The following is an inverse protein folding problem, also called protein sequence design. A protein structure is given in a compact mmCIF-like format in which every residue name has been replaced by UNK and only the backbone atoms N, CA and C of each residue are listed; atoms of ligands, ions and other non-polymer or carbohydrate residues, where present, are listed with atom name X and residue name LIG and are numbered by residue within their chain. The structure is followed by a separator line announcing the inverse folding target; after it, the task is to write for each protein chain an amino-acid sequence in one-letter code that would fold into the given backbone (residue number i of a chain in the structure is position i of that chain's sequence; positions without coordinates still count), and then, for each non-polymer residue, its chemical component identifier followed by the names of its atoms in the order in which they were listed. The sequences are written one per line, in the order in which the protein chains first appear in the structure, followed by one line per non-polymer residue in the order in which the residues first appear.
data_IF_039814520921
#
_entry.id   IF_039814520921
#
_cell.length_a   1.000
_cell.length_b   1.000
_cell.length_c   1.000
_cell.angle_alpha   90.00
_cell.angle_beta   90.00
_cell.angle_gamma   90.00
#
_symmetry.space_group_name_H-M   'P 1'
#
loop_
_entity.id
_entity.type
_entity.pdbx_description
1 polymer ?
#
# COMPACT_ATOMS: atom_id res chain seq x y z
N UNK A 1 -32.47 -66.68 -65.29
CA UNK A 1 -32.14 -67.45 -64.30
C UNK A 1 -31.66 -65.74 -63.24
N UNK A 2 -32.54 -65.58 -62.38
CA UNK A 2 -32.31 -64.44 -61.25
C UNK A 2 -32.34 -65.17 -59.98
N UNK A 3 -31.23 -64.09 -59.13
CA UNK A 3 -31.16 -64.23 -57.79
C UNK A 3 -29.48 -63.96 -57.02
N UNK A 4 -29.26 -62.89 -56.63
CA UNK A 4 -28.14 -62.73 -55.41
C UNK A 4 -27.11 -62.00 -55.81
N UNK A 5 -27.30 -60.51 -55.84
CA UNK A 5 -26.57 -60.10 -55.75
C UNK A 5 -27.28 -58.42 -54.86
N UNK A 6 -27.67 -58.84 -53.70
CA UNK A 6 -28.21 -57.81 -52.47
C UNK A 6 -27.45 -58.17 -51.42
N UNK A 7 -26.79 -57.47 -51.06
CA UNK A 7 -26.28 -57.71 -49.20
C UNK A 7 -24.60 -56.95 -49.51
N UNK A 8 -24.22 -56.24 -49.62
CA UNK A 8 -23.33 -55.84 -49.69
C UNK A 8 -22.77 -53.91 -49.37
N UNK A 9 -23.82 -53.59 -49.24
CA UNK A 9 -24.27 -52.30 -49.04
C UNK A 9 -24.60 -51.17 -48.08
N UNK A 10 -24.41 -51.89 -46.66
CA UNK A 10 -24.95 -51.88 -45.64
C UNK A 10 -24.14 -52.02 -44.17
N UNK A 11 -22.85 -52.02 -44.52
CA UNK A 11 -21.98 -52.09 -43.37
C UNK A 11 -20.59 -51.04 -43.32
N UNK A 12 -21.01 -49.79 -43.71
CA UNK A 12 -20.20 -48.83 -44.70
C UNK A 12 -20.61 -47.48 -43.63
N UNK A 13 -21.53 -47.82 -42.97
CA UNK A 13 -22.50 -46.56 -42.32
C UNK A 13 -22.17 -46.45 -40.49
N UNK A 14 -20.85 -46.53 -39.97
CA UNK A 14 -20.90 -47.04 -38.76
C UNK A 14 -19.99 -46.52 -37.97
N UNK A 15 -18.76 -45.87 -38.32
CA UNK A 15 -17.32 -45.00 -37.94
C UNK A 15 -17.45 -44.08 -37.94
N UNK A 16 -17.82 -42.81 -38.18
CA UNK A 16 -17.95 -41.89 -38.00
C UNK A 16 -18.45 -40.64 -37.59
N UNK A 17 -18.35 -41.00 -35.98
CA UNK A 17 -19.09 -40.44 -35.05
C UNK A 17 -18.56 -40.26 -33.19
N UNK A 18 -17.42 -40.73 -33.58
CA UNK A 18 -16.32 -40.95 -32.47
C UNK A 18 -14.86 -39.81 -32.60
N UNK A 19 -15.26 -38.87 -33.06
CA UNK A 19 -13.97 -37.50 -32.58
C UNK A 19 -14.36 -36.15 -33.06
N UNK A 20 -15.35 -35.72 -32.11
CA UNK A 20 -15.37 -34.63 -31.70
C UNK A 20 -15.87 -34.26 -30.39
N UNK A 21 -14.80 -34.90 -29.42
CA UNK A 21 -14.62 -33.88 -28.08
C UNK A 21 -13.02 -34.18 -28.11
N UNK A 22 -12.62 -33.56 -28.64
CA UNK A 22 -10.68 -32.72 -28.50
C UNK A 22 -11.05 -31.28 -28.68
N UNK A 23 -11.89 -30.63 -27.58
CA UNK A 23 -11.75 -29.24 -27.49
C UNK A 23 -10.65 -28.83 -27.23
N UNK A 24 -9.81 -28.33 -28.98
CA UNK A 24 -8.99 -27.61 -28.77
C UNK A 24 -9.17 -25.82 -27.66
N UNK A 25 -9.18 -26.33 -26.43
CA UNK A 25 -8.62 -25.19 -25.99
C UNK A 25 -7.58 -24.10 -26.62
N UNK A 26 -7.81 -23.27 -27.65
CA UNK A 26 -6.89 -22.46 -27.93
C UNK A 26 -6.90 -21.23 -26.66
N UNK A 27 -5.78 -22.05 -25.95
CA UNK A 27 -4.33 -21.30 -25.19
C UNK A 27 -4.56 -19.76 -26.16
N UNK A 28 -5.11 -18.82 -26.19
CA UNK A 28 -4.26 -17.51 -26.60
C UNK A 28 -2.75 -17.47 -26.11
N UNK A 29 -1.95 -17.83 -26.94
CA UNK A 29 -0.42 -17.00 -26.63
C UNK A 29 -0.66 -15.65 -26.19
N UNK A 30 -0.95 -15.50 -25.35
CA UNK A 30 -1.01 -14.12 -25.19
C UNK A 30 -1.89 -13.39 -24.20
N UNK A 31 -2.94 -14.23 -23.25
CA UNK A 31 -3.53 -13.24 -22.05
C UNK A 31 -3.30 -14.21 -20.97
N UNK A 32 -3.41 -13.50 -19.77
CA UNK A 32 -2.97 -14.03 -18.51
C UNK A 32 -4.39 -14.44 -18.11
N UNK A 33 -3.84 -14.92 -16.99
CA UNK A 33 -4.46 -15.85 -16.04
C UNK A 33 -4.46 -15.55 -14.31
N UNK A 34 -5.81 -15.53 -13.15
CA UNK A 34 -5.19 -15.25 -12.32
C UNK A 34 -4.09 -15.99 -11.52
N UNK A 35 -3.75 -16.83 -12.24
CA UNK A 35 -2.27 -17.62 -11.84
C UNK A 35 -1.09 -17.61 -12.23
N UNK A 36 -1.59 -16.97 -13.68
CA UNK A 36 -0.24 -16.85 -14.68
C UNK A 36 -0.07 -15.91 -15.77
N UNK A 37 1.04 -16.05 -16.46
CA UNK A 37 1.01 -14.52 -17.49
C UNK A 37 2.19 -13.44 -17.12
N UNK A 38 2.10 -12.04 -17.52
CA UNK A 38 2.77 -11.14 -17.03
C UNK A 38 2.26 -10.37 -17.00
N UNK A 39 1.79 -9.19 -16.07
CA UNK A 39 1.25 -8.06 -15.63
C UNK A 39 2.16 -6.75 -15.43
N UNK A 40 2.06 -5.53 -15.90
CA UNK A 40 2.29 -4.52 -14.92
C UNK A 40 1.54 -3.81 -13.73
N UNK A 41 2.22 -3.59 -12.68
CA UNK A 41 1.48 -2.98 -11.70
C UNK A 41 2.32 -1.52 -11.19
N UNK A 42 1.62 -0.68 -11.08
CA UNK A 42 1.72 0.26 -10.38
C UNK A 42 1.89 0.30 -9.29
N UNK A 43 2.56 1.12 -8.38
CA UNK A 43 2.52 1.39 -6.78
C UNK A 43 2.70 2.68 -6.47
N UNK A 44 2.34 3.23 -5.23
CA UNK A 44 3.15 4.38 -4.20
C UNK A 44 4.35 3.39 -3.83
N UNK A 45 5.50 3.89 -4.06
CA UNK A 45 7.10 3.99 -2.57
C UNK A 45 6.83 3.79 -1.79
N UNK A 46 6.32 4.75 -0.98
CA UNK A 46 5.46 4.11 0.28
C UNK A 46 5.18 3.09 0.59
N UNK A 47 4.51 2.44 0.07
CA UNK A 47 3.97 0.84 0.10
C UNK A 47 4.90 -0.13 -0.42
N UNK A 48 6.22 0.35 -0.53
CA UNK A 48 6.69 -1.17 -1.31
C UNK A 48 7.37 -2.18 -0.56
N UNK A 49 7.75 -2.04 1.00
CA UNK A 49 7.92 -3.44 1.58
C UNK A 49 6.56 -4.17 1.55
N UNK A 50 5.46 -3.94 1.98
CA UNK A 50 4.39 -4.62 1.97
C UNK A 50 4.42 -5.15 0.81
N UNK A 51 4.19 -4.74 -0.39
CA UNK A 51 3.92 -5.52 -1.67
C UNK A 51 5.23 -6.14 -2.40
N UNK A 52 6.73 -5.94 -1.94
CA UNK A 52 7.50 -7.21 -2.41
C UNK A 52 7.38 -8.28 -1.69
N UNK A 53 6.60 -8.13 -0.30
CA UNK A 53 6.36 -9.46 0.78
C UNK A 53 5.28 -10.27 0.34
N UNK A 54 3.94 -9.56 -0.66
CA UNK A 54 3.44 -10.36 -1.07
C UNK A 54 3.48 -10.62 -2.05
N UNK A 55 4.28 -10.23 -2.98
CA UNK A 55 4.71 -10.88 -4.20
C UNK A 55 5.58 -11.73 -4.17
N UNK A 56 6.47 -11.93 -3.61
CA UNK A 56 7.41 -12.83 -3.27
C UNK A 56 6.79 -13.83 -3.22
N UNK A 57 5.63 -13.86 -2.06
CA UNK A 57 5.05 -15.66 -1.90
C UNK A 57 3.81 -15.67 -2.69
N UNK A 58 3.32 -14.41 -3.41
CA UNK A 58 2.30 -14.97 -4.62
C UNK A 58 3.03 -16.08 -6.24
N UNK A 59 4.24 -15.15 -6.33
CA UNK A 59 4.86 -15.59 -7.38
C UNK A 59 5.77 -17.41 -6.85
N UNK A 60 5.89 -17.31 -5.49
CA UNK A 60 6.62 -18.73 -4.68
C UNK A 60 5.25 -19.59 -5.20
N UNK A 61 3.75 -19.23 -4.99
CA UNK A 61 3.04 -20.03 -5.28
C UNK A 61 2.48 -20.31 -6.42
N UNK A 62 2.20 -19.09 -7.43
CA UNK A 62 2.44 -19.32 -9.08
C UNK A 62 3.47 -18.99 -9.67
N UNK A 63 4.18 -20.15 -10.13
CA UNK A 63 5.91 -19.84 -10.85
C UNK A 63 5.92 -19.07 -11.83
N UNK A 64 4.24 -19.64 -13.08
CA UNK A 64 4.36 -18.47 -14.15
C UNK A 64 3.55 -17.20 -14.19
N UNK A 65 3.60 -16.73 -13.08
CA UNK A 65 2.74 -15.60 -13.01
C UNK A 65 3.82 -14.28 -12.69
N UNK A 66 4.15 -13.33 -12.95
CA UNK A 66 4.90 -12.36 -13.00
C UNK A 66 4.64 -11.15 -12.73
N UNK A 67 5.24 -10.56 -12.03
CA UNK A 67 4.31 -8.83 -11.50
C UNK A 67 5.66 -7.72 -11.69
N UNK A 68 5.55 -7.18 -12.90
CA UNK A 68 6.54 -6.09 -13.34
C UNK A 68 5.61 -4.99 -12.31
N UNK A 69 6.58 -4.31 -11.41
CA UNK A 69 5.90 -3.56 -10.37
C UNK A 69 6.64 -2.18 -11.03
N UNK A 70 6.22 -1.12 -10.83
CA UNK A 70 6.53 -0.11 -10.99
C UNK A 70 6.42 1.16 -9.58
N UNK A 71 6.86 1.46 -9.01
CA UNK A 71 7.05 2.13 -7.73
C UNK A 71 7.67 3.27 -8.15
N UNK A 72 6.24 4.52 -8.24
CA UNK A 72 6.53 5.67 -8.23
C UNK A 72 5.81 6.42 -6.95
N UNK A 73 5.33 7.81 -7.09
CA UNK A 73 4.57 9.06 -6.72
C UNK A 73 3.01 7.89 -6.68
N UNK A 74 1.97 8.09 -5.86
CA UNK A 74 0.42 7.30 -5.73
C UNK A 74 -0.20 8.59 -7.21
N UNK A 75 0.10 9.91 -7.30
CA UNK A 75 -0.51 10.07 -8.51
C UNK A 75 0.06 9.84 -9.80
N UNK A 76 1.45 9.18 -10.60
CA UNK A 76 1.71 8.77 -11.39
C UNK A 76 1.07 7.33 -11.14
N UNK A 77 0.88 6.77 -10.35
CA UNK A 77 0.99 5.32 -9.89
C UNK A 77 -0.50 4.92 -10.59
N UNK A 78 -1.70 6.10 -10.12
CA UNK A 78 -3.04 5.99 -10.94
C UNK A 78 -2.99 6.20 -12.18
N UNK A 79 -2.01 7.17 -13.06
CA UNK A 79 -1.80 7.59 -14.35
C UNK A 79 -1.79 6.51 -14.94
N UNK A 80 -0.74 5.68 -14.77
CA UNK A 80 -0.64 4.32 -15.31
C UNK A 80 -1.77 3.54 -15.74
N UNK A 81 -2.56 3.50 -14.54
CA UNK A 81 -4.08 2.83 -14.80
C UNK A 81 -5.16 3.65 -15.40
N UNK A 82 -4.71 4.87 -15.25
CA UNK A 82 -5.24 5.65 -16.51
C UNK A 82 -5.04 4.85 -18.16
N UNK A 83 -4.21 5.36 -18.22
CA UNK A 83 -3.41 5.40 -19.29
C UNK A 83 -3.18 3.40 -20.06
N UNK A 84 -3.83 2.91 -19.37
CA UNK A 84 -3.27 1.35 -19.92
C UNK A 84 -2.37 0.67 -19.81
N UNK A 85 -1.32 1.72 -18.85
CA UNK A 85 0.38 1.41 -18.59
C UNK A 85 0.42 0.14 -17.50
N UNK A 86 -0.59 0.43 -16.55
CA UNK A 86 -0.61 -0.27 -15.37
C UNK A 86 -1.84 -1.52 -15.61
N UNK A 87 -2.13 -2.66 -15.33
CA UNK A 87 -3.30 -3.43 -14.90
C UNK A 87 -4.13 -3.06 -13.70
N UNK A 88 -3.19 -2.97 -12.91
CA UNK A 88 -3.34 -2.25 -11.27
C UNK A 88 -2.90 -1.53 -10.93
N UNK A 89 -3.18 -0.78 -9.82
CA UNK A 89 -2.24 0.29 -9.07
C UNK A 89 -2.73 -0.19 -7.15
N UNK A 90 -1.67 0.00 -6.77
CA UNK A 90 -1.59 -0.06 -5.34
C UNK A 90 -1.19 1.36 -4.42
N UNK A 91 -2.91 1.99 -3.94
CA UNK A 91 -2.48 2.82 -3.48
C UNK A 91 -3.41 2.83 -2.11
N UNK A 92 -3.50 4.49 -1.71
CA UNK A 92 -3.96 4.61 -0.48
C UNK A 92 -5.49 5.71 -0.86
N UNK A 93 -5.28 6.35 -1.81
CA UNK A 93 -6.76 6.79 -2.07
C UNK A 93 -7.74 6.12 -3.18
N UNK A 94 -9.01 6.53 -3.07
CA UNK A 94 -10.06 6.12 -4.66
C UNK A 94 -8.93 7.51 -5.79
N UNK A 95 -9.65 6.90 -6.83
CA UNK A 95 -9.55 7.90 -8.11
C UNK A 95 -10.86 9.20 -7.83
N UNK A 96 -10.18 10.50 -8.21
CA UNK A 96 -11.17 11.84 -8.21
C UNK A 96 -11.81 11.50 -9.08
N UNK A 97 -13.33 12.56 -8.88
CA UNK A 97 -14.29 12.13 -9.94
C UNK A 97 -14.03 12.50 -11.14
N UNK A 98 -13.27 13.30 -11.23
CA UNK A 98 -12.64 13.21 -13.05
C UNK A 98 -11.48 12.35 -13.49
N UNK A 99 -10.82 11.20 -12.88
CA UNK A 99 -10.40 10.14 -12.89
C UNK A 99 -11.21 9.57 -13.33
N UNK A 100 -12.31 9.31 -12.45
CA UNK A 100 -13.66 8.20 -12.42
C UNK A 100 -14.24 8.40 -13.78
N UNK A 101 -14.29 9.85 -14.00
CA UNK A 101 -15.54 9.80 -15.43
C UNK A 101 -14.39 10.08 -16.62
N UNK A 102 -12.97 9.96 -16.52
CA UNK A 102 -12.32 9.57 -17.46
C UNK A 102 -12.80 8.20 -18.10
N UNK A 103 -12.55 7.03 -16.66
CA UNK A 103 -12.76 5.78 -17.16
C UNK A 103 -13.82 5.20 -17.51
N UNK A 104 -15.17 5.92 -16.96
CA UNK A 104 -16.29 5.80 -17.27
C UNK A 104 -16.49 6.06 -18.52
N UNK A 105 -16.36 6.91 -19.46
CA UNK A 105 -16.35 7.89 -21.04
C UNK A 105 -16.01 6.96 -21.70
N UNK A 106 -14.84 5.72 -21.42
CA UNK A 106 -14.54 4.53 -22.01
C UNK A 106 -15.01 3.29 -21.37
N UNK A 107 -16.61 3.29 -20.97
CA UNK A 107 -16.85 2.24 -20.07
C UNK A 107 -16.18 1.26 -19.45
N UNK A 108 -15.15 1.56 -18.91
CA UNK A 108 -13.98 0.92 -17.76
C UNK A 108 -15.07 1.15 -15.96
N UNK A 109 -15.67 0.40 -15.57
CA UNK A 109 -15.29 1.01 -14.13
C UNK A 109 -14.17 0.14 -13.38
N UNK A 110 -13.33 1.16 -12.59
CA UNK A 110 -12.60 0.80 -11.67
C UNK A 110 -13.24 -0.07 -10.15
N UNK A 111 -12.74 -0.92 -10.15
CA UNK A 111 -12.54 -1.26 -9.10
C UNK A 111 -11.90 -1.60 -7.71
N UNK A 112 -11.89 -1.31 -6.41
CA UNK A 112 -11.40 -1.05 -5.38
C UNK A 112 -11.03 -2.33 -4.20
N UNK A 113 -10.08 -2.98 -3.78
CA UNK A 113 -10.03 -4.18 -3.20
C UNK A 113 -9.18 -3.77 -1.95
N UNK A 114 -9.80 -2.96 -1.01
CA UNK A 114 -9.14 -2.78 0.31
C UNK A 114 -8.08 -4.32 0.84
N UNK A 115 -7.18 -3.82 0.94
CA UNK A 115 -6.21 -5.24 1.76
C UNK A 115 -5.54 -4.93 3.23
N UNK A 116 -5.39 -3.53 3.35
CA UNK A 116 -4.41 -3.31 4.75
C UNK A 116 -5.13 -2.20 4.95
N UNK A 117 -4.45 -1.63 6.61
CA UNK A 117 -4.52 -0.36 7.19
C UNK A 117 -2.65 0.09 7.30
N UNK A 118 -2.84 0.93 6.84
CA UNK A 118 -0.72 1.44 7.22
C UNK A 118 -1.56 2.37 8.13
N UNK A 119 -0.21 3.50 8.14
CA UNK A 119 -0.42 5.09 9.08
C UNK A 119 1.09 5.84 8.35
N UNK A 120 1.00 7.09 8.29
CA UNK A 120 2.11 7.81 8.44
C UNK A 120 2.96 7.79 9.80
N UNK A 121 4.12 7.53 9.88
CA UNK A 121 5.37 7.64 10.96
C UNK A 121 5.85 8.91 10.69
N UNK A 122 6.08 9.48 12.23
CA UNK A 122 6.91 10.82 11.92
C UNK A 122 8.39 10.15 12.96
N UNK A 123 9.36 10.64 12.21
CA UNK A 123 10.75 9.85 12.41
C UNK A 123 11.36 10.98 12.61
N UNK A 124 12.51 10.75 13.61
CA UNK A 124 13.03 11.71 14.45
C UNK A 124 14.77 11.35 14.81
N UNK A 125 15.73 11.82 14.57
CA UNK A 125 16.68 11.89 14.91
C UNK A 125 16.79 11.57 16.66
N UNK A 126 17.92 10.70 16.73
CA UNK A 126 18.16 9.46 17.86
C UNK A 126 17.99 10.73 19.44
N UNK A 127 18.65 11.75 18.67
CA UNK A 127 19.39 12.52 19.62
C UNK A 127 18.28 14.22 20.46
N UNK A 128 17.30 14.08 19.47
CA UNK A 128 16.25 14.68 19.25
C UNK A 128 15.34 13.95 20.68
N UNK A 129 15.28 15.48 21.70
CA UNK A 129 14.31 14.99 22.99
C UNK A 129 12.46 15.59 22.65
N UNK A 130 12.31 16.07 21.49
CA UNK A 130 10.81 16.15 21.43
C UNK A 130 10.16 15.23 20.78
N UNK A 131 9.40 14.70 21.29
CA UNK A 131 9.08 13.23 20.42
C UNK A 131 7.70 12.73 20.31
N UNK A 132 6.80 14.17 20.95
CA UNK A 132 5.38 14.38 20.80
C UNK A 132 4.60 15.41 20.77
N UNK A 133 3.73 14.99 19.76
CA UNK A 133 3.20 16.29 19.01
C UNK A 133 1.73 15.64 18.93
N UNK A 134 0.89 17.20 18.74
CA UNK A 134 -0.43 16.89 18.94
C UNK A 134 -0.80 17.40 17.18
N UNK A 135 -1.60 17.48 16.61
CA UNK A 135 -2.38 17.24 15.25
C UNK A 135 -1.73 18.37 14.84
N UNK A 136 -2.47 19.35 15.75
CA UNK A 136 -2.25 20.78 15.46
C UNK A 136 -1.03 21.62 15.54
N UNK A 137 -0.09 21.18 16.19
CA UNK A 137 1.11 21.43 16.15
C UNK A 137 1.90 20.79 14.53
N UNK A 138 1.70 19.81 14.31
CA UNK A 138 2.59 18.87 13.25
C UNK A 138 1.29 19.65 12.01
N UNK A 139 -0.24 20.37 12.23
CA UNK A 139 -0.39 21.15 11.05
C UNK A 139 0.41 22.85 11.01
N UNK A 140 0.71 23.00 12.27
CA UNK A 140 1.23 24.47 11.93
C UNK A 140 2.69 24.06 12.11
N UNK A 141 3.40 22.56 11.88
CA UNK A 141 4.76 22.70 11.36
C UNK A 141 4.61 22.20 9.80
N UNK A 142 3.43 22.06 9.20
CA UNK A 142 3.22 22.02 7.64
C UNK A 142 2.77 23.15 6.89
N UNK A 143 2.06 24.13 7.74
CA UNK A 143 1.89 24.97 7.42
C UNK A 143 2.57 26.46 7.31
N UNK A 144 3.79 25.76 7.94
CA UNK A 144 5.02 27.09 8.07
C UNK A 144 4.67 27.51 9.20
N UNK A 145 3.95 28.25 9.97
CA UNK A 145 3.54 28.34 11.28
C UNK A 145 4.57 28.44 11.88
N UNK A 146 4.54 27.16 12.49
CA UNK A 146 6.11 26.76 13.31
C UNK A 146 7.48 26.52 12.20
N UNK A 147 8.74 26.96 12.48
CA UNK A 147 9.80 27.32 11.61
C UNK A 147 10.58 26.80 12.07
N UNK A 148 10.72 26.64 13.80
CA UNK A 148 11.38 26.60 14.76
C UNK A 148 11.27 25.36 15.78
N UNK A 149 12.16 24.56 16.01
CA UNK A 149 11.76 23.75 17.33
C UNK A 149 11.31 24.68 18.73
N UNK A 150 12.07 25.92 19.09
CA UNK A 150 11.71 26.59 20.38
C UNK A 150 10.53 27.33 20.34
N UNK A 151 9.81 27.44 18.79
CA UNK A 151 8.05 27.50 19.00
C UNK A 151 7.09 26.34 19.41
N UNK A 152 7.47 24.73 19.34
CA UNK A 152 6.97 23.49 19.61
C UNK A 152 7.14 23.43 21.23
N UNK A 153 8.49 23.88 21.70
CA UNK A 153 8.75 23.46 23.07
C UNK A 153 9.95 24.75 23.69
N UNK A 154 9.61 25.45 23.96
CA UNK A 154 10.65 26.65 24.68
C UNK A 154 11.78 26.35 25.18
N UNK A 155 11.90 25.00 25.92
CA UNK A 155 13.22 24.47 26.43
C UNK A 155 14.25 24.31 25.29
N UNK A 156 13.90 24.10 24.24
CA UNK A 156 14.45 23.44 22.82
C UNK A 156 15.67 23.73 22.31
N UNK A 157 17.17 23.21 22.55
CA UNK A 157 18.33 23.78 21.97
C UNK A 157 18.30 23.60 20.27
N UNK A 158 17.01 22.81 19.75
CA UNK A 158 17.55 22.31 18.17
C UNK A 158 16.64 23.84 17.45
N UNK A 159 17.03 24.07 16.46
CA UNK A 159 17.27 25.27 15.19
C UNK A 159 16.22 25.31 14.21
N UNK A 160 16.12 25.57 13.50
CA UNK A 160 15.03 25.45 12.32
C UNK A 160 14.73 24.09 12.44
N UNK A 161 13.42 24.17 11.90
CA UNK A 161 12.46 23.24 11.55
C UNK A 161 12.75 22.58 9.96
N UNK A 162 12.80 21.14 10.30
CA UNK A 162 12.99 20.84 8.49
C UNK A 162 12.02 19.44 8.52
N UNK A 163 11.12 19.58 7.59
CA UNK A 163 10.28 18.34 7.25
C UNK A 163 10.87 18.01 5.77
N UNK A 164 10.76 16.28 5.98
CA UNK A 164 11.34 15.38 5.18
C UNK A 164 10.56 14.33 4.42
N UNK A 165 9.74 14.43 3.16
CA UNK A 165 9.48 13.11 2.96
C UNK A 165 9.94 12.82 1.35
N UNK A 166 9.21 11.63 0.62
CA UNK A 166 9.77 10.97 -0.41
C UNK A 166 9.78 11.68 -1.34
N UNK A 167 8.54 11.97 -1.56
CA UNK A 167 7.85 12.66 -3.23
C UNK A 167 6.68 13.96 -2.57
N UNK A 168 6.55 14.85 -3.51
CA UNK A 168 5.72 15.63 -3.32
C UNK A 168 4.23 15.19 -3.45
N UNK A 169 4.15 14.27 -4.81
CA UNK A 169 2.77 13.58 -4.73
C UNK A 169 2.41 12.38 -4.52
N UNK A 170 3.34 12.02 -3.32
CA UNK A 170 3.22 10.76 -2.43
C UNK A 170 1.78 10.05 -1.34
N UNK A 171 1.51 9.04 -1.58
CA UNK A 171 0.41 9.25 -0.66
C UNK A 171 0.44 9.39 1.02
N UNK A 172 1.41 9.52 1.11
CA UNK A 172 1.99 9.61 2.36
C UNK A 172 1.74 11.36 2.72
N UNK A 173 2.28 12.62 1.91
CA UNK A 173 2.12 14.04 1.12
C UNK A 173 0.62 14.41 1.33
N UNK A 174 0.27 13.01 0.40
CA UNK A 174 -1.45 13.65 0.27
C UNK A 174 -2.31 13.38 1.60
N UNK A 175 -1.95 12.69 1.90
CA UNK A 175 -2.98 11.89 3.07
C UNK A 175 -2.59 13.16 4.51
N UNK A 176 -1.78 13.77 4.37
CA UNK A 176 -1.35 14.95 5.37
C UNK A 176 -1.75 16.18 5.00
N UNK A 177 -1.97 16.43 3.62
CA UNK A 177 -2.58 17.36 2.99
C UNK A 177 -3.80 17.45 3.21
N UNK A 178 -5.23 16.23 3.20
CA UNK A 178 -6.09 16.43 3.21
C UNK A 178 -6.54 16.25 4.62
N UNK A 179 -5.70 15.33 5.22
CA UNK A 179 -6.20 14.93 6.81
C UNK A 179 -6.31 15.90 7.96
N UNK A 180 -4.52 16.21 7.94
CA UNK A 180 -4.30 17.22 8.46
C UNK A 180 -4.15 19.27 8.35
N UNK A 181 -3.90 19.33 7.03
CA UNK A 181 -3.74 20.60 6.49
C UNK A 181 -5.81 21.40 5.48
N UNK A 182 -6.27 20.38 5.92
CA UNK A 182 -7.63 20.55 5.11
C UNK A 182 -7.52 21.15 3.67
N UNK A 183 -6.20 20.46 2.91
CA UNK A 183 -6.55 21.17 1.73
C UNK A 183 -5.81 22.65 1.55
N UNK A 184 -4.89 22.48 2.54
CA UNK A 184 -3.71 23.48 2.81
C UNK A 184 -2.25 22.98 1.87
N UNK A 185 -1.57 24.57 1.46
CA UNK A 185 -0.50 24.29 0.97
C UNK A 185 0.79 23.30 2.21
N UNK A 186 1.36 23.28 1.81
CA UNK A 186 2.70 22.42 2.26
C UNK A 186 3.49 23.93 2.21
N UNK A 187 4.30 23.95 3.29
CA UNK A 187 5.37 24.70 3.12
C UNK A 187 6.48 24.67 3.10
N UNK A 188 7.77 26.04 2.70
CA UNK A 188 8.88 25.58 1.92
C UNK A 188 9.91 24.95 2.61
N UNK A 189 9.82 24.88 3.79
CA UNK A 189 10.82 24.18 4.66
C UNK A 189 10.31 22.27 4.56
N UNK A 190 9.31 22.11 4.14
CA UNK A 190 9.28 20.69 4.07
C UNK A 190 9.55 20.89 2.80
N UNK A 191 10.31 19.50 2.66
CA UNK A 191 10.96 18.99 1.10
C UNK A 191 11.35 17.84 0.97
N UNK A 192 11.36 17.15 -0.43
CA UNK A 192 11.32 16.22 -0.84
C UNK A 192 12.89 15.88 -0.78
N UNK A 193 13.19 14.45 -1.13
CA UNK A 193 14.57 13.54 -1.28
C UNK A 193 13.40 12.71 -2.43
N UNK A 194 14.11 11.51 -2.83
CA UNK A 194 14.03 10.48 -3.19
C UNK A 194 12.88 9.69 -3.10
N UNK A 195 13.25 8.86 -1.81
CA UNK A 195 12.86 7.47 -1.05
C UNK A 195 13.07 7.28 0.22
N UNK A 196 11.94 6.49 0.96
CA UNK A 196 11.76 6.48 2.21
C UNK A 196 13.10 6.01 3.05
N UNK A 197 14.14 5.34 2.01
CA UNK A 197 15.25 5.28 2.84
C UNK A 197 16.10 6.84 2.65
N UNK A 198 16.43 7.56 2.09
CA UNK A 198 16.59 9.07 1.93
C UNK A 198 16.16 9.87 3.06
N UNK A 199 14.83 9.79 3.43
CA UNK A 199 14.11 10.54 4.41
C UNK A 199 14.80 9.91 5.63
N UNK A 200 14.86 8.70 5.77
CA UNK A 200 15.80 7.93 7.05
C UNK A 200 16.89 8.48 7.50
N UNK A 201 17.89 7.90 5.99
CA UNK A 201 19.31 8.71 6.27
C UNK A 201 19.41 9.96 6.54
N UNK A 202 18.54 10.81 5.90
CA UNK A 202 18.09 12.73 6.15
C UNK A 202 18.24 12.84 8.29
N UNK A 203 17.24 11.82 8.64
CA UNK A 203 16.70 12.23 9.60
C UNK A 203 17.86 11.74 10.72
N UNK A 204 18.87 10.30 10.50
CA UNK A 204 19.68 10.25 11.16
C UNK A 204 20.80 11.03 11.13
N UNK A 205 21.42 12.30 9.51
CA UNK A 205 22.21 12.68 9.79
C UNK A 205 21.92 14.16 10.84
N UNK A 206 20.44 14.76 10.74
CA UNK A 206 20.47 15.79 10.88
C UNK A 206 19.35 15.54 12.08
N UNK A 207 19.96 16.40 13.24
CA UNK A 207 18.68 16.74 14.34
C UNK A 207 17.51 17.45 14.57
N UNK A 208 17.73 18.48 13.36
CA UNK A 208 16.30 19.03 13.37
C UNK A 208 15.34 18.35 12.48
N UNK A 209 15.60 17.38 11.68
CA UNK A 209 14.73 16.82 11.00
C UNK A 209 13.59 15.93 11.48
N UNK A 210 12.16 16.51 10.77
CA UNK A 210 10.92 15.38 10.99
C UNK A 210 11.05 14.66 9.56
N UNK A 211 11.16 13.46 9.72
CA UNK A 211 10.91 12.66 8.64
C UNK A 211 9.23 12.38 8.55
N UNK A 212 9.29 11.84 7.42
CA UNK A 212 7.41 11.24 6.77
C UNK A 212 7.83 10.10 6.37
N UNK A 213 7.40 8.98 6.68
CA UNK A 213 7.51 7.92 6.23
C UNK A 213 6.15 6.80 6.14
N UNK A 214 5.96 5.65 5.24
CA UNK A 214 4.85 4.89 5.80
C UNK A 214 5.37 3.52 6.60
N UNK A 215 4.30 3.47 7.52
CA UNK A 215 4.66 2.74 9.13
C UNK A 215 5.70 1.23 8.26
N UNK A 216 4.64 0.52 7.34
CA UNK A 216 5.24 -0.26 6.68
C UNK A 216 6.79 -0.39 6.35
N UNK A 217 7.62 0.53 6.83
CA UNK A 217 9.11 0.46 6.37
C UNK A 217 10.03 0.61 7.47
N UNK A 218 8.99 0.65 8.84
CA UNK A 218 9.74 0.37 10.31
C UNK A 218 8.83 -0.71 11.17
N UNK A 219 7.78 -1.48 10.71
CA UNK A 219 6.93 -1.98 11.43
C UNK A 219 7.22 -3.85 11.44
N UNK A 220 8.08 -4.45 10.69
CA UNK A 220 8.21 -5.56 10.60
C UNK A 220 9.73 -5.80 11.55
N UNK A 221 9.85 -6.14 12.30
CA UNK A 221 10.49 -6.40 13.71
C UNK A 221 11.47 -7.87 13.02
N UNK A 222 11.04 -8.68 12.18
CA UNK A 222 11.80 -9.36 11.74
C UNK A 222 13.01 -9.66 10.35
N UNK A 223 12.42 -8.22 10.13
CA UNK A 223 13.11 -7.75 8.95
C UNK A 223 14.05 -6.81 9.29
N UNK A 224 15.69 -8.02 8.68
CA UNK A 224 16.68 -7.02 9.62
C UNK A 224 17.10 -5.66 8.46
N UNK A 225 16.89 -5.84 7.51
CA UNK A 225 16.23 -3.88 7.06
C UNK A 225 15.97 -3.18 8.12
N UNK A 226 14.70 -3.09 8.09
CA UNK A 226 13.63 -2.07 9.01
C UNK A 226 14.25 -1.87 10.68
N UNK A 227 14.90 -3.70 10.95
CA UNK A 227 15.56 -3.24 12.30
C UNK A 227 16.66 -2.04 12.15
N UNK A 228 17.18 -1.96 11.13
CA UNK A 228 18.66 -1.46 11.00
C UNK A 228 18.39 0.17 11.21
N UNK A 229 16.60 0.39 10.17
CA UNK A 229 16.63 1.73 9.73
C UNK A 229 16.18 2.60 11.61
N UNK A 230 15.22 1.59 12.37
CA UNK A 230 14.65 1.47 13.67
C UNK A 230 15.93 1.86 14.98
N UNK A 231 16.86 1.36 14.27
CA UNK A 231 18.39 1.75 15.21
C UNK A 231 18.83 3.05 15.51
N UNK A 232 18.32 4.05 14.22
CA UNK A 232 19.19 4.95 13.47
C UNK A 232 17.98 5.94 13.94
N UNK A 233 17.09 5.94 13.92
CA UNK A 233 15.67 7.18 13.98
C UNK A 233 14.75 6.75 15.32
N UNK A 234 13.98 7.49 15.81
CA UNK A 234 12.96 7.60 17.17
C UNK A 234 11.87 7.76 16.41
N UNK A 235 10.93 6.58 16.68
CA UNK A 235 9.19 7.30 16.04
C UNK A 235 8.49 7.94 17.02
N UNK A 236 8.65 9.21 16.48
CA UNK A 236 7.86 9.89 17.50
C UNK A 236 6.27 9.83 17.97
N UNK A 237 5.70 10.11 19.20
CA UNK A 237 4.55 9.59 19.69
C UNK A 237 3.20 10.77 18.95
N UNK A 238 2.29 10.33 18.66
CA UNK A 238 0.90 11.71 18.28
C UNK A 238 0.11 11.65 19.83
N UNK A 239 -0.72 12.52 19.81
CA UNK A 239 -1.89 12.93 20.81
C UNK A 239 -2.99 12.83 19.83
N UNK A 240 -3.89 12.22 20.65
CA UNK A 240 -5.28 12.07 19.54
C UNK A 240 -6.05 13.42 19.39
N UNK A 241 -6.69 13.81 18.61
CA UNK A 241 -7.43 14.95 18.44
C UNK A 241 -8.26 15.22 19.38
N UNK A 242 -8.72 15.97 19.83
CA UNK A 242 -9.07 16.94 20.60
C UNK A 242 -8.60 16.89 22.20
N UNK A 243 -7.29 16.35 22.73
CA UNK A 243 -6.52 16.02 24.00
C UNK A 243 -5.59 16.90 24.16
N UNK A 244 -5.55 17.08 25.33
CA UNK A 244 -4.23 18.09 25.55
C UNK A 244 -2.72 17.32 25.80
N UNK A 245 -2.00 17.58 25.63
CA UNK A 245 -0.78 17.06 25.50
C UNK A 245 -0.43 16.46 26.79
N UNK A 246 -1.17 17.33 28.06
CA UNK A 246 -0.68 16.90 29.76
C UNK A 246 -1.72 15.86 29.95
N UNK A 247 -3.11 15.42 29.10
CA UNK A 247 -3.96 14.71 29.66
C UNK A 247 -4.01 13.36 28.75
N UNK A 248 -3.11 13.81 27.50
CA UNK A 248 -3.70 12.93 26.46
C UNK A 248 -2.64 11.29 26.75
N UNK A 249 -3.27 10.30 26.74
CA UNK A 249 -2.40 9.04 26.52
C UNK A 249 -1.99 9.21 24.98
N UNK A 250 -0.24 9.18 24.84
CA UNK A 250 -0.30 9.54 23.80
C UNK A 250 0.56 8.04 23.04
N UNK A 251 0.39 8.15 21.63
CA UNK A 251 0.56 6.97 20.89
C UNK A 251 1.38 6.48 19.68
N UNK A 252 2.18 5.47 19.74
CA UNK A 252 3.21 5.39 18.03
C UNK A 252 2.19 4.95 17.49
N UNK A 253 2.47 4.56 16.01
CA UNK A 253 2.02 4.03 15.11
C UNK A 253 1.78 2.36 15.25
N UNK A 254 1.60 1.34 16.28
CA UNK A 254 1.60 0.27 16.24
C UNK A 254 0.56 -0.07 15.67
N UNK A 255 -0.29 -1.05 15.25
CA UNK A 255 -0.95 -2.38 15.02
C UNK A 255 -2.42 -2.16 15.50
N UNK A 256 -2.25 -2.24 17.05
CA UNK A 256 -3.25 -2.13 17.85
C UNK A 256 -3.61 -0.68 17.97
N UNK A 257 -3.36 -0.03 17.71
CA UNK A 257 -3.68 1.66 17.90
C UNK A 257 -4.59 1.94 16.46
N UNK A 258 -3.22 1.36 15.25
CA UNK A 258 -4.14 1.46 13.84
C UNK A 258 -5.36 0.87 13.56
N UNK A 259 -5.61 -0.28 14.40
CA UNK A 259 -6.68 -1.33 13.87
C UNK A 259 -8.07 -0.45 15.05
N UNK A 260 -7.62 0.05 15.71
CA UNK A 260 -8.70 0.44 17.03
C UNK A 260 -8.99 2.03 16.09
N UNK A 261 -8.72 2.63 14.93
CA UNK A 261 -8.44 3.68 14.57
C UNK A 261 -8.45 5.16 15.65
N UNK A 262 -7.18 4.65 16.61
CA UNK A 262 -6.89 5.62 17.31
C UNK A 262 -5.87 6.35 16.99
N UNK A 263 -4.79 6.22 16.34
CA UNK A 263 -3.14 6.50 16.06
C UNK A 263 -3.76 7.60 15.10
N UNK A 264 -3.79 8.95 14.85
CA UNK A 264 -4.20 9.78 13.77
C UNK A 264 -4.03 9.90 12.20
N UNK A 265 -3.18 9.42 11.87
CA UNK A 265 -2.44 9.31 10.70
C UNK A 265 -2.64 7.98 9.82
N UNK A 266 -3.40 6.82 10.34
CA UNK A 266 -3.67 5.60 9.92
C UNK A 266 -4.90 5.94 7.95
N UNK A 267 -4.31 5.22 7.36
CA UNK A 267 -4.69 5.14 6.33
C UNK A 267 -4.75 3.91 5.27
N UNK A 268 -5.96 3.79 4.82
CA UNK A 268 -6.71 2.64 3.56
C UNK A 268 -5.60 2.05 2.74
N UNK A 269 -4.73 0.76 2.35
CA UNK A 269 -4.35 0.67 1.20
C UNK A 269 -5.13 -0.41 1.04
N UNK A 270 -5.20 -0.14 -0.92
CA UNK A 270 -5.93 -0.63 -1.35
C UNK A 270 -5.48 -0.88 -3.22
N UNK A 271 -6.12 -1.86 -3.89
CA UNK A 271 -5.45 -2.49 -5.09
C UNK A 271 -7.00 -1.46 -6.04
N UNK A 272 -6.45 -0.75 -6.44
CA UNK A 272 -7.24 -0.18 -7.74
C UNK A 272 -7.16 -0.66 -9.04
N UNK A 273 -8.17 -1.88 -9.76
CA UNK A 273 -8.16 -1.97 -10.82
C UNK A 273 -8.95 -1.95 -11.45
N UNK A 274 -8.25 -2.04 -13.30
CA UNK A 274 -9.30 -1.70 -14.39
C UNK A 274 -9.74 -2.51 -15.33
N UNK A 275 -9.26 -3.96 -14.63
CA UNK A 275 -9.40 -5.25 -15.31
C UNK A 275 -11.37 -5.37 -15.63
N UNK A 276 -11.21 -5.50 -16.85
CA UNK A 276 -12.43 -6.08 -17.23
C UNK A 276 -13.34 -7.39 -17.24
N UNK A 277 -12.35 -8.53 -17.34
CA UNK A 277 -11.95 -9.75 -17.03
C UNK A 277 -11.35 -10.37 -15.88
N UNK A 278 -11.18 -12.02 -15.31
CA UNK A 278 -10.49 -12.32 -14.11
C UNK A 278 -9.21 -12.56 -15.09
N UNK A 279 -7.92 -11.75 -14.73
CA UNK A 279 -6.45 -11.54 -15.16
C UNK A 279 -5.68 -11.54 -13.81
N UNK A 280 -4.42 -11.59 -13.70
CA UNK A 280 -3.39 -11.89 -13.21
C UNK A 280 -3.20 -10.44 -12.30
N UNK A 281 -3.78 -9.67 -12.31
CA UNK A 281 -4.06 -8.76 -11.38
C UNK A 281 -5.52 -8.38 -10.37
N UNK A 282 -6.62 -9.82 -11.18
CA UNK A 282 -7.80 -9.82 -10.09
C UNK A 282 -7.04 -11.13 -9.50
N UNK A 283 -6.35 -11.84 -9.91
CA UNK A 283 -5.31 -12.80 -9.36
C UNK A 283 -4.69 -12.69 -7.90
N UNK A 284 -3.83 -11.77 -8.20
CA UNK A 284 -2.83 -11.18 -7.40
C UNK A 284 -3.62 -10.25 -6.25
N UNK A 285 -4.32 -9.76 -6.55
CA UNK A 285 -5.34 -9.08 -5.75
C UNK A 285 -6.66 -10.19 -4.94
N UNK A 286 -7.18 -11.19 -5.32
CA UNK A 286 -7.55 -12.17 -4.65
C UNK A 286 -6.85 -12.87 -3.64
N UNK A 287 -5.46 -13.45 -3.76
CA UNK A 287 -4.28 -13.66 -2.86
C UNK A 287 -4.04 -12.96 -1.86
N UNK A 288 -3.71 -11.17 -2.32
CA UNK A 288 -3.64 -10.69 -0.76
C UNK A 288 -4.75 -10.46 -0.08
N UNK A 289 -6.15 -10.78 -0.25
CA UNK A 289 -7.63 -11.00 0.31
C UNK A 289 -7.52 -11.98 0.82
N UNK A 290 -6.63 -13.25 0.95
CA UNK A 290 -6.61 -14.73 1.55
C UNK A 290 -5.95 -14.66 2.21
N UNK A 291 -6.53 -15.88 3.33
CA UNK A 291 -5.71 -16.06 4.60
C UNK A 291 -4.22 -15.88 3.96
N UNK A 292 -3.91 -16.35 3.62
CA UNK A 292 -2.27 -16.04 3.15
C UNK A 292 -1.51 -15.01 3.08
N UNK A 293 -2.09 -14.01 2.28
CA UNK A 293 -1.91 -12.50 1.67
C UNK A 293 -2.12 -11.90 3.16
N UNK A 294 -3.17 -11.86 4.00
CA UNK A 294 -4.03 -10.98 5.21
C UNK A 294 -2.76 -11.48 6.73
N UNK A 295 -2.09 -12.87 6.35
CA UNK A 295 -0.95 -12.75 6.95
C UNK A 295 0.51 -12.35 7.02
N UNK A 296 0.88 -12.32 5.89
CA UNK A 296 1.70 -11.62 5.28
C UNK A 296 1.53 -10.01 6.18
N UNK A 297 0.42 -9.55 5.52
CA UNK A 297 0.12 -8.01 6.38
C UNK A 297 -0.03 -7.90 7.66
N UNK A 298 -0.33 -9.18 8.38
CA UNK A 298 -0.07 -9.08 9.72
C UNK A 298 1.12 -8.97 10.54
N UNK A 299 1.99 -10.08 9.84
CA UNK A 299 3.71 -10.24 9.88
C UNK A 299 4.23 -8.75 10.26
N UNK A 300 3.80 -8.16 8.53
CA UNK A 300 4.62 -6.45 7.83
C UNK A 300 4.05 -5.75 9.15
N UNK A 301 3.75 -5.81 10.31
CA UNK A 301 3.20 -4.99 11.31
C UNK A 301 1.59 -4.23 10.92
N UNK A 302 1.53 -4.18 9.78
CA UNK A 302 -0.11 -3.90 8.74
C UNK A 302 -0.89 -4.13 9.89
N UNK A 303 -2.45 -3.97 9.94
CA UNK A 303 -3.71 -3.89 10.18
C UNK A 303 -4.36 -4.57 8.92
N UNK A 304 -4.60 -6.36 8.77
CA UNK A 304 -5.23 -6.93 7.96
C UNK A 304 -6.51 -5.99 7.71
N UNK A 305 -6.78 -5.82 6.27
CA UNK A 305 -8.44 -5.43 5.95
C UNK A 305 -9.49 -6.54 5.82
N UNK A 306 -9.36 -7.78 6.02
CA UNK A 306 -9.51 -8.89 5.54
C UNK A 306 -9.69 -10.00 6.09
N UNK A 307 -9.04 -10.09 7.03
CA UNK A 307 -9.01 -10.86 8.62
C UNK A 307 -9.78 -10.10 9.89
N UNK A 308 -9.79 -10.71 10.88
CA UNK A 308 -10.30 -10.27 12.00
C UNK A 308 -8.90 -10.49 12.81
N UNK A 309 -8.40 -9.13 13.66
CA UNK A 309 -7.38 -9.16 14.53
C UNK A 309 -8.18 -9.69 15.83
N UNK A 310 -6.71 -10.33 16.90
CA UNK A 310 -7.20 -10.47 17.83
C UNK A 310 -6.84 -9.00 18.61
N UNK A 311 -7.19 -8.05 19.78
CA UNK A 311 -6.55 -7.54 20.33
C UNK A 311 -6.20 -7.99 21.79
N UNK A 312 -5.31 -8.27 22.52
CA UNK A 312 -5.09 -8.73 23.74
C UNK A 312 -4.66 -7.35 25.00
N UNK A 313 -5.39 -7.25 25.37
CA UNK A 313 -4.87 -6.03 26.59
C UNK A 313 -4.20 -7.01 27.44
N UNK A 314 -2.97 -6.66 28.00
CA UNK A 314 -2.22 -7.00 29.03
C UNK A 314 -2.23 -6.42 30.46
N UNK A 315 -3.22 -6.10 31.39
CA UNK A 315 -3.10 -5.58 32.32
C UNK A 315 -1.94 -6.44 33.20
N UNK A 316 -0.59 -5.31 33.73
CA UNK A 316 0.59 -5.64 34.02
C UNK A 316 0.17 -5.47 36.28
N UNK A 317 -1.05 -5.05 36.42
CA UNK A 317 -1.49 -5.10 37.97
C UNK A 317 -1.38 -6.53 38.56
N UNK A 318 -0.20 -6.79 39.06
CA UNK A 318 0.21 -7.95 39.84
C UNK A 318 1.34 -8.94 39.68
N UNK A 319 2.05 -8.25 38.90
CA UNK A 319 3.57 -8.36 38.97
C UNK A 319 4.85 -8.16 39.91
#
# INVERSE_FOLDING_TARGET
MMKRQINFFMLAIGIVAIASCGGNSTQNKGEDTATSGTITVSADESLKPIIEAEKAVFESIYPNAHLKIFYTNEYDAVDMVMKDSARIAIVTREMLPEEKAALDAVKITPRYSPFAYDAIALILNLENKDTVFTIDQLKQILDGTYTTWNQLNPKSTLGKLQVVFDNPKSGAVRHLTDSVLKGGKIAPHCFAVQSNPEVIAHVEQNKNAIGIIGVNWISDKDDSLMRGFLSKIKVAELVPVNMDKAEARTMKPWQAYISLKQYPLWRKVQILSREARVGLGTGFASFIASDKGQRIVLKSGLVPATAPIRIIEVNNEGL
#
